data_IF_437897378381
#
_entry.id   IF_437897378381
#
_cell.length_a   1.000
_cell.length_b   1.000
_cell.length_c   1.000
_cell.angle_alpha   90.00
_cell.angle_beta   90.00
_cell.angle_gamma   90.00
#
_symmetry.space_group_name_H-M   'P 1'
#
loop_
_entity.id
_entity.type
_entity.pdbx_description
1 polymer ?
#
# COMPACT_ATOMS: atom_id res chain seq x y z
N UNK A 1 14.88 -13.09 6.40
CA UNK A 1 15.25 -12.04 6.43
C UNK A 1 14.96 -11.39 6.76
N UNK A 2 14.31 -10.71 5.48
CA UNK A 2 12.87 -9.66 5.78
C UNK A 2 12.25 -9.31 6.54
N UNK A 3 11.42 -11.08 6.36
CA UNK A 3 10.35 -11.33 7.29
C UNK A 3 10.71 -11.32 8.60
N UNK A 4 11.62 -12.34 9.02
CA UNK A 4 12.28 -12.47 10.05
C UNK A 4 12.66 -10.64 10.78
N UNK A 5 12.80 -9.58 9.73
CA UNK A 5 13.17 -8.34 10.51
C UNK A 5 11.96 -7.48 10.90
N UNK A 6 11.32 -8.00 10.02
CA UNK A 6 9.51 -7.34 10.30
C UNK A 6 9.06 -7.76 11.50
N UNK A 7 9.06 -9.57 11.76
CA UNK A 7 8.31 -9.96 13.07
C UNK A 7 9.31 -9.41 14.43
N UNK A 8 10.47 -9.06 14.38
CA UNK A 8 11.78 -8.75 15.44
C UNK A 8 10.93 -7.52 15.60
N UNK A 9 10.35 -6.69 14.83
CA UNK A 9 9.60 -5.52 15.17
C UNK A 9 7.74 -5.59 15.83
N UNK A 10 7.52 -6.97 15.82
CA UNK A 10 6.31 -6.85 16.29
C UNK A 10 4.91 -7.06 15.05
N UNK A 11 5.80 -6.72 14.28
CA UNK A 11 4.71 -6.73 12.49
C UNK A 11 4.59 -8.32 11.94
N UNK A 12 3.37 -8.32 11.70
CA UNK A 12 2.73 -9.41 10.93
C UNK A 12 2.91 -9.67 9.71
N UNK A 13 3.85 -10.68 8.76
CA UNK A 13 3.61 -10.50 7.02
C UNK A 13 2.65 -11.41 6.82
N UNK A 14 1.49 -10.66 5.37
CA UNK A 14 1.02 -11.62 4.89
C UNK A 14 1.04 -11.26 3.42
N UNK A 15 1.72 -12.41 2.50
CA UNK A 15 2.30 -12.61 1.26
C UNK A 15 1.07 -13.15 0.10
N UNK A 16 1.00 -11.96 -1.00
CA UNK A 16 0.03 -12.43 -1.52
C UNK A 16 0.68 -12.09 -2.86
N UNK A 17 1.52 -12.24 -3.92
CA UNK A 17 2.11 -11.99 -5.09
C UNK A 17 1.69 -12.94 -6.16
N UNK A 18 0.75 -13.43 -6.13
CA UNK A 18 -0.26 -14.14 -7.43
C UNK A 18 -1.70 -14.35 -6.90
N UNK A 19 -2.56 -14.71 -8.45
CA UNK A 19 -3.37 -14.61 -8.28
C UNK A 19 -4.39 -14.84 -7.07
N UNK A 20 -3.83 -16.39 -7.39
CA UNK A 20 -4.76 -17.56 -6.15
C UNK A 20 -4.29 -16.89 -4.83
N UNK A 21 -3.07 -16.57 -4.17
CA UNK A 21 -2.12 -16.17 -3.20
C UNK A 21 -2.73 -14.80 -2.48
N UNK A 22 -3.29 -13.82 -3.74
CA UNK A 22 -3.54 -12.32 -3.29
C UNK A 22 -4.81 -12.67 -3.13
N UNK A 23 -5.69 -13.68 -3.47
CA UNK A 23 -7.28 -13.39 -2.81
C UNK A 23 -7.15 -14.05 -1.46
N UNK A 24 -6.47 -15.08 -0.98
CA UNK A 24 -6.01 -15.44 0.45
C UNK A 24 -5.30 -14.32 1.32
N UNK A 25 -4.72 -13.43 0.82
CA UNK A 25 -4.09 -12.28 1.24
C UNK A 25 -5.00 -11.62 1.59
N UNK A 26 -6.19 -11.05 0.73
CA UNK A 26 -7.32 -10.58 1.03
C UNK A 26 -8.41 -10.72 1.95
N UNK A 27 -8.66 -12.23 1.78
CA UNK A 27 -8.88 -12.71 2.98
C UNK A 27 -8.48 -12.51 4.59
N UNK A 28 -7.19 -13.04 4.77
CA UNK A 28 -6.40 -12.71 5.89
C UNK A 28 -6.20 -11.15 5.86
N UNK A 29 -6.06 -10.32 5.18
CA UNK A 29 -6.57 -8.92 5.65
C UNK A 29 -7.85 -8.50 6.24
N UNK A 30 -8.54 -8.72 5.61
CA UNK A 30 -9.97 -8.56 6.22
C UNK A 30 -10.37 -9.12 7.69
N UNK A 31 -9.87 -10.45 7.89
CA UNK A 31 -9.73 -10.82 9.37
C UNK A 31 -9.33 -10.23 9.86
N UNK A 32 -7.99 -9.80 9.75
CA UNK A 32 -6.64 -8.64 10.32
C UNK A 32 -7.46 -7.53 11.19
N UNK A 33 -8.19 -6.73 10.03
CA UNK A 33 -8.95 -5.38 9.93
C UNK A 33 -10.36 -5.73 10.92
N UNK A 34 -10.98 -6.87 10.73
CA UNK A 34 -11.92 -7.11 11.58
C UNK A 34 -11.87 -7.48 13.09
N UNK A 35 -10.39 -7.52 13.48
CA UNK A 35 -9.82 -7.84 14.52
C UNK A 35 -9.23 -6.44 15.02
N UNK A 36 -9.93 -5.73 14.52
CA UNK A 36 -9.00 -4.00 15.08
C UNK A 36 -7.78 -3.76 14.94
N UNK A 37 -6.90 -4.55 14.09
CA UNK A 37 -5.56 -4.77 13.98
C UNK A 37 -5.25 -3.57 12.35
N UNK A 38 -4.34 -2.73 11.99
CA UNK A 38 -4.49 -1.82 11.42
C UNK A 38 -3.35 -2.80 10.55
N UNK A 39 -3.95 -2.82 8.84
CA UNK A 39 -2.48 -2.90 7.59
C UNK A 39 -1.56 -2.28 7.18
N UNK A 40 -0.89 -2.35 6.58
CA UNK A 40 0.21 -1.93 5.54
C UNK A 40 -0.02 -2.21 4.41
N UNK A 41 -0.16 -1.60 3.41
CA UNK A 41 0.44 -2.84 1.88
C UNK A 41 1.07 -1.55 0.94
N UNK A 42 2.00 -2.50 0.28
CA UNK A 42 2.68 -1.05 -0.54
C UNK A 42 1.64 -1.37 -1.80
N UNK A 43 1.39 -0.10 -2.75
CA UNK A 43 0.27 -0.77 -3.54
C UNK A 43 0.47 -0.74 -5.08
N UNK A 44 1.80 -1.01 -5.72
CA UNK A 44 2.23 -1.30 -7.08
C UNK A 44 2.87 -2.52 -6.61
N UNK A 45 2.35 -3.75 -5.53
CA UNK A 45 2.75 -4.80 -5.93
C UNK A 45 4.04 -5.49 -6.03
N UNK A 46 4.49 -6.89 -6.19
CA UNK A 46 6.11 -7.06 -6.32
C UNK A 46 6.51 -6.98 -7.80
N UNK A 47 5.88 -6.57 -8.59
CA UNK A 47 6.28 -6.85 -10.17
C UNK A 47 6.11 -5.59 -10.81
N UNK A 48 5.51 -4.20 -10.15
CA UNK A 48 5.05 -2.92 -10.69
C UNK A 48 4.19 -3.13 -12.18
N UNK A 49 4.23 -2.25 -12.77
CA UNK A 49 4.97 -0.71 -12.31
C UNK A 49 4.68 -0.11 -11.12
N UNK A 50 6.01 0.71 -10.72
CA UNK A 50 6.28 1.20 -9.75
C UNK A 50 5.22 2.58 -9.93
N UNK A 51 4.61 2.92 -9.00
CA UNK A 51 3.45 4.22 -8.43
C UNK A 51 2.31 3.45 -9.61
N UNK A 52 2.26 2.68 -9.76
CA UNK A 52 0.29 2.17 -9.94
C UNK A 52 -0.26 1.05 -9.40
N UNK A 53 -1.15 1.50 -8.84
CA UNK A 53 -2.05 1.20 -7.77
C UNK A 53 -3.02 -0.01 -8.55
N UNK A 54 -2.69 -1.10 -7.70
CA UNK A 54 -3.43 -2.49 -7.67
C UNK A 54 -4.61 -3.08 -7.56
N UNK A 55 -5.38 -3.68 -7.81
CA UNK A 55 -7.15 -3.78 -7.09
C UNK A 55 -7.19 -4.20 -6.11
N UNK A 56 -6.23 -4.82 -5.50
CA UNK A 56 -5.92 -5.56 -4.12
C UNK A 56 -7.06 -4.70 -3.13
N UNK A 57 -6.15 -3.58 -3.39
CA UNK A 57 -6.60 -2.25 -2.02
C UNK A 57 -7.88 -1.84 -2.05
N UNK A 58 -8.57 -1.58 -3.55
CA UNK A 58 -10.06 -1.61 -3.70
C UNK A 58 -10.98 -2.34 -2.82
N UNK A 59 -10.49 -3.83 -3.32
CA UNK A 59 -11.08 -4.97 -2.97
C UNK A 59 -11.04 -4.81 -1.43
N UNK A 60 -10.27 -4.96 -0.83
CA UNK A 60 -10.04 -5.16 0.53
C UNK A 60 -10.57 -3.90 1.54
N UNK A 61 -10.34 -2.37 0.73
CA UNK A 61 -11.09 -1.89 1.45
C UNK A 61 -12.80 -2.06 1.48
N UNK A 62 -13.43 -2.02 0.30
CA UNK A 62 -14.63 -2.30 0.09
C UNK A 62 -15.75 -3.26 0.61
N UNK A 63 -14.58 -4.43 0.81
CA UNK A 63 -14.41 -5.55 1.66
C UNK A 63 -14.51 -5.60 3.39
N UNK A 64 -13.78 -4.86 3.91
CA UNK A 64 -13.67 -4.54 5.18
C UNK A 64 -14.48 -3.46 5.55
N UNK A 65 -14.57 -2.43 4.79
CA UNK A 65 -15.23 -1.01 5.27
C UNK A 65 -14.08 -0.34 5.62
N UNK A 66 -13.01 -0.65 5.73
CA UNK A 66 -11.55 -0.01 6.47
C UNK A 66 -11.54 1.16 5.46
N UNK A 67 -11.25 2.14 6.36
CA UNK A 67 -10.48 3.89 5.43
C UNK A 67 -9.09 3.22 5.15
N UNK A 68 -8.72 3.96 3.78
CA UNK A 68 -7.75 4.16 2.93
C UNK A 68 -7.18 5.26 3.99
N UNK A 69 -5.61 4.96 3.99
CA UNK A 69 -5.30 6.28 4.51
C UNK A 69 -3.62 6.08 3.69
N UNK A 70 -3.57 7.04 2.78
CA UNK A 70 -2.21 7.11 1.89
C UNK A 70 -1.38 7.65 2.69
N UNK A 71 -0.17 7.27 2.27
CA UNK A 71 0.89 7.60 3.13
C UNK A 71 1.89 7.62 2.33
N UNK A 72 2.81 8.77 2.14
CA UNK A 72 5.00 8.66 1.39
C UNK A 72 5.69 9.16 2.74
N UNK A 73 6.69 8.94 2.39
CA UNK A 73 8.09 8.25 2.98
C UNK A 73 9.02 9.27 1.89
N UNK A 74 9.35 10.42 2.79
CA UNK A 74 10.45 11.21 1.91
C UNK A 74 12.07 10.91 2.44
N UNK A 75 12.52 11.20 1.74
CA UNK A 75 14.25 10.93 2.41
C UNK A 75 15.50 12.03 2.07
N UNK A 76 15.63 12.90 3.06
CA UNK A 76 16.47 13.59 2.83
C UNK A 76 18.07 13.77 2.26
N UNK A 77 18.11 12.40 2.32
CA UNK A 77 19.42 12.05 1.70
C UNK A 77 19.15 10.03 1.39
N UNK A 78 19.20 9.89 0.43
CA UNK A 78 19.15 7.95 0.50
C UNK A 78 20.04 7.68 -0.85
N UNK A 79 20.17 6.27 -1.48
CA UNK A 79 20.38 5.65 -2.38
C UNK A 79 19.53 4.91 -2.99
N UNK A 80 18.90 5.12 -4.22
CA UNK A 80 18.11 4.74 -5.15
C UNK A 80 18.93 3.58 -6.23
N UNK A 81 18.08 2.12 -6.02
CA UNK A 81 18.84 1.13 -6.62
C UNK A 81 18.19 1.34 -8.23
N UNK A 82 19.31 0.24 -9.19
CA UNK A 82 18.32 0.31 -10.44
C UNK A 82 17.31 -0.81 -10.63
N UNK A 83 16.95 -0.68 -9.67
CA UNK A 83 15.57 -1.86 -9.50
C UNK A 83 14.10 -1.26 -10.39
N UNK A 84 13.36 -1.67 -10.74
CA UNK A 84 11.72 -1.49 -11.29
C UNK A 84 11.40 -0.61 -10.36
N UNK A 85 11.13 -0.44 -9.01
CA UNK A 85 10.49 0.31 -8.06
C UNK A 85 11.38 1.00 -7.31
N UNK A 86 12.84 1.30 -8.37
CA UNK A 86 13.82 2.38 -7.53
C UNK A 86 14.13 1.76 -5.93
N UNK A 87 14.14 0.53 -5.50
CA UNK A 87 14.07 0.93 -4.08
C UNK A 87 14.96 1.93 -3.59
N UNK A 88 14.56 2.45 -2.52
CA UNK A 88 15.07 3.43 -1.67
C UNK A 88 15.92 2.97 -0.38
N UNK A 89 17.26 3.29 -0.21
CA UNK A 89 17.68 2.80 0.85
C UNK A 89 17.84 4.17 1.52
N UNK A 90 17.58 4.58 2.52
CA UNK A 90 17.94 5.76 3.40
C UNK A 90 19.65 5.68 3.83
N UNK A 91 20.41 7.20 3.53
CA UNK A 91 21.38 6.67 3.87
C UNK A 91 21.39 7.12 5.96
N UNK A 92 22.37 6.52 6.33
CA UNK A 92 22.57 6.81 7.65
C UNK A 92 22.83 8.69 8.04
N UNK A 93 21.94 9.27 9.41
CA UNK A 93 21.50 9.98 9.60
C UNK A 93 21.02 10.99 8.72
N UNK A 94 19.92 10.49 7.74
CA UNK A 94 19.33 11.24 7.28
C UNK A 94 18.03 11.42 8.05
N UNK A 95 17.05 12.61 7.28
CA UNK A 95 15.87 12.57 7.99
C UNK A 95 14.69 12.55 6.94
N UNK A 96 13.75 12.04 7.50
CA UNK A 96 12.74 10.92 7.24
C UNK A 96 11.07 11.84 7.03
N UNK A 97 10.53 12.23 6.16
CA UNK A 97 9.58 12.84 6.41
C UNK A 97 7.72 12.03 6.18
N UNK A 98 7.68 12.02 7.08
CA UNK A 98 6.26 11.45 6.80
C UNK A 98 5.01 12.30 6.09
N UNK A 99 4.73 11.88 4.86
CA UNK A 99 3.23 12.92 4.18
C UNK A 99 1.86 11.55 4.77
N UNK A 100 0.97 12.26 5.03
CA UNK A 100 0.05 11.65 5.29
C UNK A 100 -1.48 12.11 4.81
N UNK A 101 -1.84 11.69 3.58
CA UNK A 101 -3.02 11.86 3.58
C UNK A 101 -4.42 12.26 4.37
N UNK A 102 -5.58 12.85 3.68
CA UNK A 102 -7.16 12.71 4.36
C UNK A 102 -7.38 10.54 4.48
N UNK A 103 -8.31 10.46 5.25
CA UNK A 103 -8.38 9.20 5.25
C UNK A 103 -9.53 8.96 4.18
N UNK A 104 -9.56 7.94 3.12
CA UNK A 104 -10.64 8.26 2.04
C UNK A 104 -11.29 6.79 2.44
N UNK A 105 -12.36 7.16 2.48
CA UNK A 105 -13.91 5.92 1.86
C UNK A 105 -14.00 5.51 0.93
N UNK A 106 -13.35 4.35 0.39
CA UNK A 106 -14.00 3.83 -0.59
C UNK A 106 -14.98 3.29 -1.08
N UNK A 107 -16.26 3.61 -2.23
CA UNK A 107 -17.35 3.28 -2.18
C UNK A 107 -17.78 1.92 -3.25
N UNK A 108 -18.84 1.19 -2.85
CA UNK A 108 -18.77 0.48 -3.06
C UNK A 108 -19.39 0.27 -4.31
N UNK A 109 -19.14 -0.71 -5.45
CA UNK A 109 -19.61 -0.59 -6.88
C UNK A 109 -19.83 -1.97 -7.68
N UNK A 110 -20.62 -1.83 -8.27
CA UNK A 110 -21.41 -2.29 -9.45
C UNK A 110 -21.08 -2.80 -10.40
N UNK A 111 -20.13 -1.92 -11.41
CA UNK A 111 -19.59 -2.25 -12.70
C UNK A 111 -18.11 -2.24 -12.75
N UNK A 112 -17.24 -2.54 -13.29
CA UNK A 112 -15.84 -2.53 -13.63
C UNK A 112 -15.23 -0.76 -13.52
N UNK A 113 -16.16 -0.20 -15.21
CA UNK A 113 -15.82 1.00 -14.87
C UNK A 113 -15.77 1.65 -13.76
N UNK A 114 -17.14 1.91 -12.52
CA UNK A 114 -16.76 2.16 -11.44
C UNK A 114 -15.79 1.93 -10.39
N UNK A 115 -15.34 0.92 -10.79
CA UNK A 115 -14.56 0.21 -9.73
C UNK A 115 -13.38 0.44 -9.79
N UNK A 116 -13.05 0.61 -11.35
CA UNK A 116 -11.68 1.34 -11.97
C UNK A 116 -11.66 3.11 -11.68
N UNK A 117 -12.54 3.65 -11.78
CA UNK A 117 -12.87 5.05 -10.89
C UNK A 117 -12.52 5.24 -9.70
N UNK A 118 -12.91 4.55 -8.98
CA UNK A 118 -12.40 4.53 -7.51
C UNK A 118 -11.36 3.82 -7.14
N UNK A 119 -10.25 2.84 -7.95
CA UNK A 119 -9.12 2.34 -8.27
C UNK A 119 -8.19 3.80 -8.62
N UNK A 120 -8.92 4.66 -9.44
CA UNK A 120 -8.00 5.86 -10.02
C UNK A 120 -7.96 6.90 -8.81
N UNK A 121 -9.26 6.72 -8.25
CA UNK A 121 -9.47 8.07 -6.93
C UNK A 121 -8.92 7.41 -6.12
N UNK A 122 -8.16 6.74 -5.95
CA UNK A 122 -7.21 5.93 -4.71
C UNK A 122 -6.04 6.40 -5.48
N UNK A 123 -5.40 6.00 -6.58
CA UNK A 123 -4.36 6.10 -6.97
C UNK A 123 -3.82 7.73 -6.97
N UNK A 124 -4.90 8.49 -7.40
CA UNK A 124 -4.35 10.07 -7.34
C UNK A 124 -4.39 10.61 -6.30
N UNK A 125 -4.78 10.37 -5.39
CA UNK A 125 -4.54 10.97 -3.94
C UNK A 125 -3.32 9.94 -3.11
N UNK A 126 -2.56 8.84 -3.64
CA UNK A 126 -1.23 8.46 -3.11
C UNK A 126 -0.50 9.67 -3.96
N UNK A 127 -0.54 10.19 -5.35
CA UNK A 127 0.07 10.45 -6.43
C UNK A 127 0.13 12.09 -6.12
N UNK A 128 -0.44 12.56 -5.53
CA UNK A 128 -0.53 13.87 -5.36
C UNK A 128 0.45 14.43 -3.82
N UNK A 129 0.49 12.97 -2.96
CA UNK A 129 1.64 13.52 -1.95
C UNK A 129 2.80 12.64 -2.58
N UNK A 130 3.27 12.51 -3.76
CA UNK A 130 4.21 12.53 -4.14
C UNK A 130 4.77 13.82 -4.89
N UNK A 131 4.04 14.16 -5.52
CA UNK A 131 3.84 15.65 -6.36
C UNK A 131 4.16 16.73 -5.19
N UNK A 132 3.68 16.88 -4.16
CA UNK A 132 3.77 17.61 -2.68
C UNK A 132 5.53 18.41 -2.94
N UNK A 133 6.36 18.11 -3.47
CA UNK A 133 7.89 18.24 -3.19
C UNK A 133 7.71 20.23 -3.72
#
# INVERSE_FOLDING_TARGET
MLTDAIHHFGYDVIRGSSSRLGASAILQLTEELASGRDVVITPDGPRGPAYELGPGIVFLAQKSGALVLPMNLEYSRCWRLGSWDRFIIPQPFSKVRVLISRPLRVKPTSTTDEFEAERRRVQDAMMSLVEMR
#
